data_IF_409226351183
#
_entry.id   IF_409226351183
#
_cell.length_a   1.000
_cell.length_b   1.000
_cell.length_c   1.000
_cell.angle_alpha   90.00
_cell.angle_beta   90.00
_cell.angle_gamma   90.00
#
_symmetry.space_group_name_H-M   'P 1'
#
loop_
_entity.id
_entity.type
_entity.pdbx_description
1 polymer ?
#
# COMPACT_ATOMS: atom_id res chain seq x y z
N UNK A 1 -3.13 0.19 26.23
CA UNK A 1 -1.99 0.61 25.50
C UNK A 1 -2.40 -0.56 24.12
N UNK A 2 -3.07 0.13 23.49
CA UNK A 2 -2.95 -0.83 21.69
C UNK A 2 -2.38 -0.84 21.23
N UNK A 3 -1.33 -1.77 20.94
CA UNK A 3 -0.37 -1.75 20.32
C UNK A 3 -1.02 -2.32 18.69
N UNK A 4 -1.47 -1.29 18.48
CA UNK A 4 -1.33 -1.07 16.27
C UNK A 4 -0.69 -2.19 16.33
N UNK A 5 -0.05 -3.74 15.88
CA UNK A 5 0.79 -4.36 15.25
C UNK A 5 0.54 -4.31 13.83
N UNK A 6 1.71 -3.18 13.50
CA UNK A 6 1.07 -3.12 11.83
C UNK A 6 1.58 -4.32 11.30
N UNK A 7 0.73 -4.94 10.55
CA UNK A 7 0.96 -5.97 9.70
C UNK A 7 1.43 -6.09 8.42
N UNK A 8 2.23 -6.53 7.72
CA UNK A 8 2.77 -6.64 6.51
C UNK A 8 2.27 -7.98 5.75
N UNK A 9 1.81 -7.59 4.97
CA UNK A 9 0.36 -8.73 4.10
C UNK A 9 1.43 -8.64 2.65
N UNK A 10 1.77 -9.22 2.12
CA UNK A 10 2.49 -9.25 0.69
C UNK A 10 1.03 -9.85 -0.06
N UNK A 11 0.95 -8.84 -0.97
CA UNK A 11 -0.35 -9.24 -1.86
C UNK A 11 -0.16 -10.47 -2.69
N UNK A 12 -1.44 -11.35 -2.94
CA UNK A 12 -1.25 -12.11 -4.25
C UNK A 12 -0.57 -11.67 -5.77
N UNK A 13 -0.20 -12.15 -6.33
CA UNK A 13 -0.06 -11.82 -7.90
C UNK A 13 1.52 -11.99 -7.73
N UNK A 14 2.50 -11.64 -8.79
CA UNK A 14 3.55 -11.95 -9.05
C UNK A 14 4.22 -10.21 -9.05
N UNK A 15 3.46 -9.08 -9.61
CA UNK A 15 3.80 -8.09 -10.07
C UNK A 15 4.31 -7.99 -11.73
N UNK A 16 3.92 -8.83 -11.85
CA UNK A 16 4.06 -8.34 -13.90
C UNK A 16 2.48 -8.26 -14.12
N UNK A 17 2.60 -7.64 -15.63
CA UNK A 17 1.80 -7.48 -16.48
C UNK A 17 0.36 -8.27 -16.32
N UNK A 18 0.97 -9.73 -16.35
CA UNK A 18 0.31 -11.16 -16.70
C UNK A 18 -0.34 -11.50 -15.76
N UNK A 19 0.26 -11.37 -14.51
CA UNK A 19 -0.13 -11.58 -13.01
C UNK A 19 -0.03 -10.47 -11.98
N UNK A 20 -0.38 -9.43 -12.05
CA UNK A 20 -0.20 -8.06 -10.84
C UNK A 20 -0.19 -8.74 -9.85
N UNK A 21 0.04 -7.64 -8.42
CA UNK A 21 0.07 -8.33 -7.35
C UNK A 21 -1.44 -7.43 -7.18
N UNK A 22 -2.34 -8.05 -6.40
CA UNK A 22 -3.70 -8.10 -5.91
C UNK A 22 -3.62 -7.03 -4.83
N UNK A 23 -4.29 -6.03 -4.53
CA UNK A 23 -4.40 -4.94 -3.22
C UNK A 23 -5.48 -5.26 -2.98
N UNK A 24 -5.80 -5.79 -2.19
CA UNK A 24 -6.84 -5.87 -1.43
C UNK A 24 -7.17 -5.30 -0.04
N UNK A 25 -6.42 -4.76 0.61
CA UNK A 25 -6.53 -4.84 1.70
C UNK A 25 -5.41 -3.49 2.69
N UNK A 26 -5.47 -2.74 3.62
CA UNK A 26 -4.74 -2.03 4.15
C UNK A 26 -3.18 -2.43 4.61
N UNK A 27 -3.46 -3.82 5.17
CA UNK A 27 -1.93 -4.51 4.82
C UNK A 27 -1.22 -4.48 3.68
N UNK A 28 -2.28 -4.90 2.26
CA UNK A 28 -1.22 -5.05 1.16
C UNK A 28 -0.46 -3.59 1.27
N UNK A 29 -1.39 -2.78 1.10
CA UNK A 29 -0.78 -1.11 1.03
C UNK A 29 0.31 -0.62 2.14
N UNK A 30 0.67 -1.33 3.10
CA UNK A 30 1.79 -1.43 4.45
C UNK A 30 2.57 -2.32 3.38
N UNK A 31 2.44 -3.75 3.57
CA UNK A 31 3.69 -4.19 2.34
C UNK A 31 4.15 -3.88 1.33
N UNK A 32 3.57 -2.74 0.72
CA UNK A 32 3.84 -1.77 -0.49
C UNK A 32 4.67 -0.75 -0.08
N UNK A 33 4.37 -0.65 0.71
CA UNK A 33 5.26 1.03 1.36
C UNK A 33 6.89 0.76 2.22
N UNK A 34 6.63 -0.63 2.83
CA UNK A 34 8.42 -1.47 3.48
C UNK A 34 8.69 -2.03 2.43
N UNK A 35 8.24 -2.00 1.18
CA UNK A 35 9.58 -3.02 0.10
C UNK A 35 9.52 -2.49 -0.97
N UNK A 36 10.22 -1.42 -1.18
CA UNK A 36 11.09 -0.85 -2.16
C UNK A 36 11.21 -1.20 -3.42
N UNK A 37 11.80 -2.61 -3.31
CA UNK A 37 12.20 -3.69 -4.50
C UNK A 37 10.96 -3.33 -5.54
N UNK A 38 9.86 -3.99 -4.73
CA UNK A 38 8.79 -4.01 -5.74
C UNK A 38 7.83 -2.36 -6.29
N UNK A 39 8.61 -1.62 -6.39
CA UNK A 39 8.09 -0.06 -6.56
C UNK A 39 8.03 0.17 -7.97
N UNK A 40 8.59 -0.66 -8.87
CA UNK A 40 8.44 -0.85 -10.11
C UNK A 40 7.53 -2.03 -10.70
N UNK A 41 6.75 -2.28 -9.86
CA UNK A 41 5.93 -4.17 -10.45
C UNK A 41 4.43 -3.69 -10.90
N UNK A 42 3.63 -4.24 -11.46
CA UNK A 42 2.03 -4.30 -12.08
C UNK A 42 1.13 -4.14 -10.44
N UNK A 43 0.10 -3.47 -10.25
CA UNK A 43 -0.67 -3.16 -9.24
C UNK A 43 -1.83 -3.57 -9.73
N UNK A 44 -3.10 -4.16 -9.22
CA UNK A 44 -4.57 -3.88 -9.17
C UNK A 44 -4.98 -3.95 -8.31
N UNK A 45 -5.94 -2.63 -7.32
CA UNK A 45 -6.91 -3.25 -6.62
C UNK A 45 -8.07 -3.64 -7.19
N UNK A 46 -8.61 -4.65 -6.19
CA UNK A 46 -9.47 -5.43 -5.80
C UNK A 46 -10.52 -5.04 -5.06
N UNK A 47 -10.32 -4.71 -3.68
CA UNK A 47 -10.98 -3.87 -3.08
C UNK A 47 -11.15 -2.70 -2.67
N UNK A 48 -12.73 -1.91 -2.06
CA UNK A 48 -11.86 -0.62 -1.67
C UNK A 48 -11.53 -1.07 -0.13
N UNK A 49 -10.54 0.23 0.41
CA UNK A 49 -9.64 0.34 1.46
C UNK A 49 -9.93 1.33 2.17
N UNK A 50 -10.94 1.47 3.03
CA UNK A 50 -10.61 2.27 4.31
C UNK A 50 -9.46 2.16 5.39
N UNK A 51 -8.79 3.64 4.80
CA UNK A 51 -7.23 3.43 5.49
C UNK A 51 -7.37 4.59 6.73
N UNK A 52 -8.66 4.58 7.14
CA UNK A 52 -8.74 5.66 8.72
C UNK A 52 -7.50 4.97 10.12
N UNK A 53 -6.71 4.14 9.92
CA UNK A 53 -5.76 3.86 10.81
C UNK A 53 -4.57 4.26 10.46
N UNK A 54 -4.86 4.55 9.67
CA UNK A 54 -2.92 5.66 9.50
C UNK A 54 -2.99 6.29 9.76
N UNK A 55 -3.83 6.86 10.32
CA UNK A 55 -4.11 8.12 11.04
C UNK A 55 -3.21 8.25 12.58
N UNK A 56 -3.24 7.12 13.12
CA UNK A 56 -2.72 6.29 14.14
C UNK A 56 -1.42 6.35 13.94
N UNK A 57 -0.61 5.71 12.87
CA UNK A 57 0.32 5.00 12.33
C UNK A 57 1.56 6.20 12.61
N UNK A 58 2.76 5.84 12.87
CA UNK A 58 4.59 6.18 13.58
C UNK A 58 3.73 7.30 14.35
N UNK A 59 3.94 7.31 15.40
CA UNK A 59 3.02 8.17 16.04
C UNK A 59 2.13 9.46 15.84
N UNK A 60 1.22 9.05 15.16
CA UNK A 60 0.30 9.94 14.43
C UNK A 60 0.66 10.55 13.50
N UNK A 61 1.98 10.27 12.96
CA UNK A 61 2.69 11.06 11.37
C UNK A 61 1.60 10.45 10.17
N UNK A 62 0.93 9.34 10.35
CA UNK A 62 0.95 8.65 8.90
C UNK A 62 1.46 7.63 8.22
N UNK A 63 0.81 7.81 6.96
CA UNK A 63 0.97 6.74 6.01
C UNK A 63 2.63 7.05 5.47
N UNK A 64 3.36 6.32 5.23
CA UNK A 64 4.63 6.28 4.54
C UNK A 64 4.47 6.57 3.23
N UNK A 65 4.91 7.72 2.37
CA UNK A 65 4.50 7.52 1.01
C UNK A 65 5.48 6.46 0.25
N UNK A 66 4.47 5.47 -0.72
CA UNK A 66 4.88 4.76 -1.94
C UNK A 66 5.59 5.43 -2.49
N UNK A 67 7.16 5.17 -2.91
CA UNK A 67 8.27 6.15 -3.74
C UNK A 67 8.74 7.91 -2.48
N UNK A 68 10.59 7.59 -3.06
CA UNK A 68 10.95 9.00 -2.16
C UNK A 68 12.04 9.19 -2.98
N UNK A 69 12.77 10.46 -2.72
CA UNK A 69 13.29 11.21 -3.84
C UNK A 69 14.69 10.19 -4.35
N UNK A 70 15.12 9.23 -3.59
CA UNK A 70 16.34 8.16 -4.10
C UNK A 70 15.54 7.31 -4.97
N UNK A 71 14.47 6.58 -4.54
CA UNK A 71 13.83 5.79 -4.80
C UNK A 71 12.17 6.07 -5.13
N UNK A 72 12.12 6.37 -6.40
CA UNK A 72 10.70 7.13 -6.76
C UNK A 72 9.88 5.67 -7.24
N UNK A 73 8.29 5.92 -7.09
CA UNK A 73 7.36 4.47 -7.40
C UNK A 73 8.17 5.12 -9.61
N UNK A 74 7.86 3.58 -9.97
CA UNK A 74 7.79 3.43 -11.43
C UNK A 74 7.33 2.58 -12.00
N UNK A 75 6.08 1.51 -11.17
CA UNK A 75 5.28 0.83 -11.04
C UNK A 75 3.96 1.05 -12.04
N UNK A 76 2.89 0.40 -12.30
CA UNK A 76 1.69 0.44 -12.62
C UNK A 76 0.83 0.39 -11.72
N UNK A 77 -0.14 1.20 -11.10
CA UNK A 77 -1.38 0.77 -10.27
C UNK A 77 -2.66 1.38 -11.01
N UNK A 78 -3.27 0.04 -11.14
CA UNK A 78 -4.72 0.05 -11.81
C UNK A 78 -5.51 0.29 -10.65
N UNK A 79 -6.42 1.05 -10.27
CA UNK A 79 -7.24 1.29 -8.77
C UNK A 79 -8.36 0.25 -9.43
N UNK A 80 -8.71 -0.06 -10.88
CA UNK A 80 -10.11 -0.95 -11.29
C UNK A 80 -11.69 -0.02 -10.60
N UNK A 81 -11.63 1.43 -10.51
CA UNK A 81 -12.69 2.20 -9.89
C UNK A 81 -12.78 1.72 -8.48
N UNK A 82 -11.90 0.89 -7.53
CA UNK A 82 -11.79 1.07 -5.83
C UNK A 82 -11.31 2.68 -5.79
N UNK A 83 -11.80 2.29 -4.20
CA UNK A 83 -11.19 3.66 -3.28
C UNK A 83 -10.39 3.12 -2.29
N UNK A 84 -8.99 4.29 -2.26
CA UNK A 84 -8.54 4.39 -1.40
C UNK A 84 -9.09 5.79 0.04
N UNK A 85 -9.91 5.55 1.11
CA UNK A 85 -10.15 6.44 1.71
C UNK A 85 -9.53 6.72 2.75
N UNK A 86 -9.93 7.52 3.35
CA UNK A 86 -9.36 7.98 4.83
C UNK A 86 -7.66 8.28 5.29
N UNK A 87 -6.79 8.08 4.16
CA UNK A 87 -5.69 8.47 3.88
C UNK A 87 -5.42 9.44 4.35
N UNK A 88 -4.15 8.75 5.59
CA UNK A 88 -4.04 10.23 6.56
C UNK A 88 -2.15 9.94 5.68
N UNK A 89 -1.10 10.84 5.60
CA UNK A 89 0.06 11.31 5.59
C UNK A 89 1.25 12.07 6.61
N UNK A 90 1.72 11.64 6.53
CA UNK A 90 3.46 12.10 6.92
C UNK A 90 3.72 13.96 6.53
#
# INVERSE_FOLDING_TARGET
>A
MMTYAQTEVQPEGAGTEENPFQIATLDNLHWLTQNFIYWGKHYIQTADIDAIETSAWDNGQGFLPIGNDNHRFSGVYDGQNHVISNLCFY
#
